data_IF_601895953544
#
_entry.id   IF_601895953544
#
_cell.length_a   1.000
_cell.length_b   1.000
_cell.length_c   1.000
_cell.angle_alpha   90.00
_cell.angle_beta   90.00
_cell.angle_gamma   90.00
#
_symmetry.space_group_name_H-M   'P 1'
#
loop_
_entity.id
_entity.type
_entity.pdbx_description
1 polymer ?
#
# COMPACT_ATOMS: atom_id res chain seq x y z
N UNK A 1 11.05 -7.09 -47.09
CA UNK A 1 9.42 -6.68 -47.28
C UNK A 1 9.84 -5.15 -47.72
N UNK A 2 9.58 -4.62 -49.12
CA UNK A 2 8.82 -4.52 -49.89
C UNK A 2 7.55 -3.17 -49.76
N UNK A 3 8.35 -2.33 -50.04
CA UNK A 3 7.80 -1.19 -50.96
C UNK A 3 5.97 -1.25 -50.76
N UNK A 4 5.77 0.14 -50.79
CA UNK A 4 4.61 0.71 -51.46
C UNK A 4 4.05 1.74 -51.83
N UNK A 5 4.70 2.46 -52.48
CA UNK A 5 3.78 4.22 -52.91
C UNK A 5 2.90 4.15 -53.95
N UNK A 6 1.64 4.77 -53.41
CA UNK A 6 1.06 5.77 -54.76
C UNK A 6 -0.25 6.00 -54.10
N UNK A 7 -0.50 7.51 -54.78
CA UNK A 7 -1.53 8.27 -55.21
C UNK A 7 -2.86 8.71 -54.60
N UNK A 8 -3.18 10.04 -54.53
CA UNK A 8 -3.92 10.83 -54.47
C UNK A 8 -3.45 12.46 -54.98
N UNK A 9 -3.43 12.31 -56.13
CA UNK A 9 -4.33 12.84 -57.24
C UNK A 9 -5.35 13.93 -57.06
N UNK A 10 -4.77 15.49 -57.61
CA UNK A 10 -5.34 16.48 -57.99
C UNK A 10 -6.93 16.57 -57.83
N UNK A 11 -6.93 17.55 -57.16
CA UNK A 11 -8.21 18.81 -57.32
C UNK A 11 -7.68 19.93 -56.48
N UNK A 12 -7.41 20.38 -58.44
CA UNK A 12 -7.10 22.48 -57.96
C UNK A 12 -8.49 22.60 -59.09
N UNK A 13 -9.48 23.26 -58.70
CA UNK A 13 -10.61 23.35 -59.08
C UNK A 13 -11.08 25.09 -58.17
N UNK A 14 -10.36 25.80 -59.07
CA UNK A 14 -10.62 27.35 -59.42
C UNK A 14 -11.68 28.20 -58.50
N UNK A 15 -10.72 28.88 -57.38
CA UNK A 15 -10.93 30.16 -56.67
C UNK A 15 -10.53 31.25 -57.49
N UNK A 16 -11.22 31.68 -57.54
CA UNK A 16 -11.14 33.45 -58.21
C UNK A 16 -10.50 34.30 -57.39
N UNK A 17 -9.80 34.54 -58.03
CA UNK A 17 -9.11 35.97 -56.89
C UNK A 17 -9.90 37.17 -56.59
N UNK A 18 -10.42 37.12 -56.01
CA UNK A 18 -11.14 38.42 -54.95
C UNK A 18 -9.99 38.99 -54.82
N UNK A 19 -10.37 40.32 -55.16
CA UNK A 19 -8.92 41.73 -54.83
C UNK A 19 -9.66 42.10 -53.22
N UNK A 20 -8.84 41.31 -52.53
CA UNK A 20 -9.25 41.95 -51.33
C UNK A 20 -8.76 43.18 -50.84
N UNK A 21 -9.85 44.36 -50.80
CA UNK A 21 -9.37 45.73 -50.47
C UNK A 21 -8.81 45.83 -48.98
N UNK A 22 -6.94 45.38 -48.56
CA UNK A 22 -6.82 45.90 -47.78
C UNK A 22 -6.77 47.46 -46.96
N UNK A 23 -8.14 47.71 -46.56
CA UNK A 23 -8.36 48.91 -45.65
C UNK A 23 -7.41 48.49 -44.81
N UNK A 24 -6.37 48.88 -44.29
CA UNK A 24 -5.92 49.21 -42.67
C UNK A 24 -6.22 50.22 -41.89
N UNK A 25 -7.58 49.55 -41.40
CA UNK A 25 -8.22 50.02 -40.46
C UNK A 25 -7.19 49.87 -38.90
N UNK A 26 -6.02 50.93 -38.81
CA UNK A 26 -5.20 50.70 -37.86
C UNK A 26 -5.77 51.15 -35.74
N UNK A 27 -7.26 50.92 -36.18
CA UNK A 27 -7.90 51.02 -35.17
C UNK A 27 -8.25 49.79 -34.47
N UNK A 28 -8.95 48.96 -35.20
CA UNK A 28 -9.39 47.77 -35.58
C UNK A 28 -8.68 46.50 -34.34
N UNK A 29 -7.57 46.88 -35.01
CA UNK A 29 -6.41 45.64 -34.23
C UNK A 29 -5.98 45.80 -32.85
N UNK A 30 -5.94 47.00 -32.14
CA UNK A 30 -6.43 47.24 -30.53
C UNK A 30 -7.57 46.68 -30.01
N UNK A 31 -8.64 46.60 -30.22
CA UNK A 31 -9.98 45.90 -29.90
C UNK A 31 -9.56 44.75 -30.23
N UNK A 32 -8.85 44.14 -31.06
CA UNK A 32 -8.77 42.67 -31.13
C UNK A 32 -7.58 42.05 -30.40
N UNK A 33 -6.31 42.34 -29.73
CA UNK A 33 -5.65 42.34 -28.89
C UNK A 33 -5.90 42.49 -27.90
N UNK A 34 -7.10 43.54 -27.71
CA UNK A 34 -7.47 43.78 -25.61
C UNK A 34 -8.66 42.37 -25.51
N UNK A 35 -9.27 41.62 -26.93
CA UNK A 35 -10.40 40.89 -26.41
C UNK A 35 -9.14 39.40 -26.36
N UNK A 36 -7.93 39.70 -26.88
CA UNK A 36 -7.05 38.15 -26.51
C UNK A 36 -6.73 38.07 -25.43
N UNK A 37 -6.18 39.42 -24.99
CA UNK A 37 -5.60 39.07 -24.01
C UNK A 37 -6.80 38.98 -22.67
N UNK A 38 -7.98 39.51 -22.54
CA UNK A 38 -9.32 39.17 -21.81
C UNK A 38 -9.69 37.54 -21.76
N UNK A 39 -9.51 36.88 -23.03
CA UNK A 39 -9.72 35.33 -22.98
C UNK A 39 -8.48 34.87 -22.32
N UNK A 40 -7.53 34.94 -22.75
CA UNK A 40 -6.22 34.25 -21.80
C UNK A 40 -6.21 34.35 -20.52
N UNK A 41 -6.53 35.55 -19.93
CA UNK A 41 -7.23 35.97 -18.68
C UNK A 41 -8.12 35.10 -18.23
N UNK A 42 -8.99 34.91 -18.82
CA UNK A 42 -10.33 33.75 -18.10
C UNK A 42 -9.80 32.25 -18.14
N UNK A 43 -9.30 32.01 -19.33
CA UNK A 43 -8.54 30.60 -19.69
C UNK A 43 -7.76 30.68 -18.19
N UNK A 44 -6.96 31.20 -17.94
CA UNK A 44 -6.23 31.15 -16.98
C UNK A 44 -6.37 31.16 -15.74
N UNK A 45 -7.27 31.82 -15.56
CA UNK A 45 -8.77 32.20 -14.31
C UNK A 45 -9.35 30.28 -14.29
N UNK A 46 -9.95 30.11 -15.09
CA UNK A 46 -10.23 28.97 -15.26
C UNK A 46 -9.62 27.27 -14.61
N UNK A 47 -8.33 27.66 -15.49
CA UNK A 47 -7.10 26.07 -14.83
C UNK A 47 -6.70 26.52 -13.50
N UNK A 48 -7.37 27.98 -13.13
CA UNK A 48 -6.05 28.17 -11.82
C UNK A 48 -7.37 27.64 -10.85
N UNK A 49 -8.48 27.78 -10.80
CA UNK A 49 -9.65 27.44 -10.23
C UNK A 49 -9.77 25.97 -10.12
N UNK A 50 -9.95 24.82 -11.51
CA UNK A 50 -9.73 23.68 -11.56
C UNK A 50 -8.81 23.01 -10.87
N UNK A 51 -7.24 23.84 -10.65
CA UNK A 51 -6.14 23.33 -10.23
C UNK A 51 -6.06 23.74 -8.42
N UNK A 52 -6.62 24.62 -8.11
CA UNK A 52 -7.20 24.97 -6.44
C UNK A 52 -8.31 23.92 -6.34
N UNK A 53 -8.98 23.57 -6.48
CA UNK A 53 -10.53 23.11 -6.45
C UNK A 53 -10.19 21.71 -6.69
N UNK A 54 -9.25 20.71 -6.13
CA UNK A 54 -9.01 19.48 -6.08
C UNK A 54 -9.78 19.11 -5.06
N UNK A 55 -11.12 18.62 -4.97
CA UNK A 55 -11.60 18.59 -3.84
C UNK A 55 -11.25 17.33 -2.72
N UNK A 56 -10.36 17.09 -1.64
CA UNK A 56 -9.84 16.46 -1.19
C UNK A 56 -10.94 15.19 -1.22
N UNK A 57 -10.32 13.91 -1.93
CA UNK A 57 -11.79 12.80 -1.54
C UNK A 57 -12.04 12.71 -0.13
N UNK A 58 -13.04 12.23 -0.27
CA UNK A 58 -14.04 12.13 1.06
C UNK A 58 -12.93 11.34 1.77
N UNK A 59 -12.74 11.20 3.04
CA UNK A 59 -11.72 10.03 3.64
C UNK A 59 -12.86 9.15 3.83
N UNK A 60 -12.61 7.88 3.25
CA UNK A 60 -13.11 7.11 3.39
C UNK A 60 -13.02 6.19 5.02
N UNK A 61 -13.95 6.33 5.47
CA UNK A 61 -13.80 6.06 7.11
C UNK A 61 -14.95 5.34 7.77
N UNK A 62 -14.14 3.99 8.65
CA UNK A 62 -15.64 3.61 9.63
C UNK A 62 -15.12 3.49 10.50
N UNK A 63 -15.97 2.25 11.50
CA UNK A 63 -15.77 1.94 13.07
C UNK A 63 -16.10 0.55 13.14
N UNK A 64 -14.99 -0.27 13.49
CA UNK A 64 -14.96 -1.86 13.44
C UNK A 64 -14.43 -2.19 15.00
N UNK A 65 -15.57 -2.72 15.82
CA UNK A 65 -15.19 -3.27 17.39
C UNK A 65 -14.96 -2.21 17.97
N UNK A 66 -15.92 -0.54 17.84
CA UNK A 66 -15.12 0.48 18.78
C UNK A 66 -13.97 1.11 17.95
N UNK A 67 -12.67 0.37 17.17
CA UNK A 67 -11.89 1.05 16.74
C UNK A 67 -12.22 2.05 15.23
N UNK A 68 -11.87 3.42 14.97
CA UNK A 68 -12.38 4.39 14.34
C UNK A 68 -10.86 3.73 13.15
N UNK A 69 -11.58 3.40 11.37
CA UNK A 69 -10.45 3.20 10.49
C UNK A 69 -10.49 4.30 9.42
N UNK A 70 -9.47 5.38 8.88
CA UNK A 70 -9.35 5.94 7.98
C UNK A 70 -8.32 5.55 7.38
N UNK A 71 -8.92 5.54 5.43
CA UNK A 71 -8.05 5.24 4.93
C UNK A 71 -7.20 6.20 4.36
N UNK A 72 -5.93 6.42 4.38
CA UNK A 72 -4.84 7.48 3.96
C UNK A 72 -4.24 6.93 2.82
N UNK A 73 -4.51 7.33 1.82
CA UNK A 73 -3.66 7.24 0.32
C UNK A 73 -4.31 5.27 0.50
N UNK A 74 -3.05 4.79 0.50
CA UNK A 74 -3.70 3.16 0.21
C UNK A 74 -3.20 2.36 1.47
N UNK A 75 -3.09 3.01 3.14
CA UNK A 75 -3.26 2.46 3.94
C UNK A 75 -4.49 2.92 4.77
N UNK A 76 -4.72 1.91 6.09
CA UNK A 76 -5.32 1.96 6.59
C UNK A 76 -4.95 2.09 7.97
N UNK A 77 -5.63 3.88 8.22
CA UNK A 77 -5.14 4.12 9.96
C UNK A 77 -6.32 3.98 10.75
N UNK A 78 -5.77 3.41 11.89
CA UNK A 78 -6.67 3.52 13.40
C UNK A 78 -5.63 4.32 14.55
N UNK A 79 -6.12 4.38 15.59
CA UNK A 79 -5.25 4.89 17.11
C UNK A 79 -6.01 3.62 17.88
N UNK A 80 -4.96 2.93 18.50
CA UNK A 80 -4.97 2.49 19.69
C UNK A 80 -4.53 3.22 21.07
N UNK A 81 -5.03 2.94 21.98
CA UNK A 81 -4.46 3.78 23.27
C UNK A 81 -4.59 2.25 23.89
N UNK A 82 -3.31 2.25 24.45
CA UNK A 82 -2.38 1.39 25.79
C UNK A 82 -2.06 1.99 26.73
N UNK A 83 -2.31 1.42 27.95
CA UNK A 83 -1.97 2.73 29.07
C UNK A 83 -2.57 4.18 29.05
N UNK A 84 -1.46 5.00 28.91
CA UNK A 84 -1.66 6.58 28.31
C UNK A 84 -0.85 6.34 27.46
N UNK A 85 -0.67 5.99 26.65
CA UNK A 85 0.22 5.99 25.03
C UNK A 85 -0.81 5.81 24.06
N UNK A 86 -0.96 6.46 23.02
CA UNK A 86 -1.82 6.79 21.89
C UNK A 86 -0.88 5.94 20.87
N UNK A 87 -0.95 4.92 20.15
CA UNK A 87 -0.07 4.39 19.22
C UNK A 87 -1.26 4.41 17.26
N UNK A 88 -0.93 5.12 16.55
CA UNK A 88 -0.84 4.85 15.42
C UNK A 88 -0.81 3.94 14.48
N UNK A 89 -1.46 2.72 14.33
CA UNK A 89 -1.37 1.65 13.41
C UNK A 89 -1.66 1.91 11.68
N UNK A 90 -0.83 1.74 11.36
CA UNK A 90 -1.27 1.45 9.89
C UNK A 90 -1.03 0.13 9.17
N UNK A 91 -2.18 -0.28 8.84
CA UNK A 91 -2.52 -1.46 7.88
C UNK A 91 -2.09 -1.14 6.58
N UNK A 92 -2.22 -2.36 5.55
CA UNK A 92 -2.63 -2.45 4.26
C UNK A 92 -4.15 -3.04 4.45
N UNK A 93 -4.51 -3.56 4.77
CA UNK A 93 -5.64 -4.42 4.83
C UNK A 93 -6.86 -4.15 6.47
N UNK A 94 -7.93 -3.70 5.67
CA UNK A 94 -8.69 -3.07 7.05
C UNK A 94 -9.31 -4.82 7.79
N UNK A 95 -9.70 -4.51 9.27
CA UNK A 95 -10.53 -5.91 9.70
C UNK A 95 -11.62 -6.26 8.66
N UNK A 96 -12.78 -5.56 8.00
CA UNK A 96 -13.48 -6.19 7.24
C UNK A 96 -13.09 -6.93 6.14
N UNK A 97 -11.59 -7.00 5.52
CA UNK A 97 -10.94 -7.31 4.74
C UNK A 97 -10.42 -9.06 4.94
N UNK A 98 -10.09 -9.01 5.95
CA UNK A 98 -9.44 -9.83 6.90
C UNK A 98 -10.11 -10.75 7.82
N UNK A 99 -11.86 -10.56 7.59
CA UNK A 99 -12.54 -11.66 8.44
C UNK A 99 -12.86 -12.96 8.10
N UNK A 100 -12.81 -13.18 6.77
CA UNK A 100 -12.87 -14.66 6.14
C UNK A 100 -10.85 -15.38 6.29
N UNK A 101 -10.05 -14.93 7.06
CA UNK A 101 -8.94 -15.35 7.22
C UNK A 101 -8.55 -15.84 8.24
N UNK A 102 -8.61 -17.22 8.29
CA UNK A 102 -8.97 -18.67 9.62
C UNK A 102 -6.97 -18.21 10.63
N UNK A 103 -7.60 -17.82 11.79
CA UNK A 103 -6.65 -17.73 12.82
C UNK A 103 -6.83 -18.92 13.56
N UNK A 104 -5.69 -19.71 14.04
CA UNK A 104 -5.65 -20.90 15.17
C UNK A 104 -5.67 -19.95 16.18
N UNK A 105 -7.11 -20.31 17.82
CA UNK A 105 -6.66 -20.23 18.33
C UNK A 105 -5.18 -20.18 19.77
N UNK A 106 -4.91 -20.16 20.20
CA UNK A 106 -3.70 -19.71 20.76
C UNK A 106 -2.37 -19.23 20.62
N UNK A 107 -2.84 -19.43 19.10
CA UNK A 107 -1.48 -18.49 18.83
C UNK A 107 -0.96 -17.11 19.40
N UNK A 108 -2.09 -16.04 19.91
CA UNK A 108 -1.03 -15.08 20.52
C UNK A 108 -0.36 -14.92 21.74
N UNK A 109 -1.37 -16.09 22.44
CA UNK A 109 -0.47 -16.41 23.73
C UNK A 109 1.26 -16.73 23.29
N UNK A 110 0.76 -18.21 22.73
CA UNK A 110 2.46 -18.03 21.92
C UNK A 110 3.23 -16.77 21.09
N UNK A 111 3.00 -16.15 20.80
CA UNK A 111 3.46 -14.43 20.58
C UNK A 111 4.44 -13.57 21.80
N UNK A 112 2.93 -13.50 22.90
CA UNK A 112 2.95 -13.06 23.67
C UNK A 112 4.14 -13.83 24.92
N UNK A 113 3.89 -14.75 24.96
CA UNK A 113 4.48 -15.33 26.29
C UNK A 113 6.23 -15.50 25.74
N UNK A 114 6.40 -15.14 24.43
CA UNK A 114 7.62 -15.45 24.15
C UNK A 114 8.63 -14.47 24.70
N UNK A 115 10.20 -14.87 25.06
CA UNK A 115 10.69 -13.92 25.57
C UNK A 115 12.14 -13.01 24.23
N UNK A 116 11.94 -13.69 23.01
CA UNK A 116 12.71 -12.90 22.13
C UNK A 116 11.60 -13.84 20.75
N UNK A 117 11.51 -12.74 19.74
CA UNK A 117 10.93 -13.65 18.61
C UNK A 117 11.63 -14.16 17.26
N UNK A 118 12.17 -14.87 16.62
CA UNK A 118 12.43 -14.82 14.94
C UNK A 118 11.60 -14.68 14.22
N UNK A 119 11.67 -13.50 13.34
CA UNK A 119 10.97 -13.29 12.14
C UNK A 119 11.62 -14.24 10.95
N UNK A 120 10.86 -15.63 10.05
CA UNK A 120 11.78 -16.76 9.34
C UNK A 120 10.59 -16.49 8.47
N UNK A 121 11.77 -16.04 6.48
CA UNK A 121 11.33 -16.43 5.36
C UNK A 121 12.39 -17.11 4.88
N UNK A 122 11.58 -17.96 3.86
CA UNK A 122 12.07 -18.60 2.38
C UNK A 122 13.43 -17.51 2.04
N UNK A 123 15.01 -18.10 1.46
CA UNK A 123 15.18 -17.05 0.64
C UNK A 123 14.69 -16.98 -0.60
N UNK A 124 13.73 -17.92 -1.47
CA UNK A 124 13.22 -17.05 -2.49
C UNK A 124 11.62 -16.56 -2.72
N UNK A 125 11.68 -16.27 -1.21
CA UNK A 125 10.20 -15.25 -1.41
C UNK A 125 10.92 -13.52 -1.74
N UNK A 126 9.71 -12.70 -2.50
CA UNK A 126 10.34 -11.47 -2.96
C UNK A 126 10.03 -10.68 -2.08
N UNK A 127 10.74 -9.31 -1.64
CA UNK A 127 10.18 -8.35 -1.20
C UNK A 127 8.84 -8.11 -0.34
N UNK A 128 7.57 -8.43 -0.74
CA UNK A 128 6.39 -8.30 -0.38
C UNK A 128 6.41 -9.07 1.04
N UNK A 129 7.33 -10.29 1.24
CA UNK A 129 7.03 -10.93 2.02
C UNK A 129 7.81 -10.54 3.27
N UNK A 130 8.82 -9.56 2.82
CA UNK A 130 9.08 -8.88 4.50
C UNK A 130 8.58 -7.39 4.32
N UNK A 131 7.64 -6.98 3.72
CA UNK A 131 6.77 -6.13 4.32
C UNK A 131 5.64 -6.62 5.32
N UNK A 132 5.43 -7.74 5.28
CA UNK A 132 4.64 -8.79 6.27
C UNK A 132 5.29 -8.57 7.55
N UNK A 133 6.67 -9.24 7.69
CA UNK A 133 8.00 -9.07 8.92
C UNK A 133 7.69 -7.74 9.31
N UNK A 134 8.05 -6.37 8.49
CA UNK A 134 8.34 -5.30 8.98
C UNK A 134 6.95 -4.62 9.74
N UNK A 135 5.86 -4.81 9.38
CA UNK A 135 3.98 -4.78 9.73
C UNK A 135 3.88 -5.63 11.05
N UNK A 136 4.16 -6.85 11.09
CA UNK A 136 4.29 -7.32 12.92
C UNK A 136 4.96 -7.40 13.37
N UNK A 137 6.28 -6.94 13.46
CA UNK A 137 7.73 -6.74 13.92
C UNK A 137 7.50 -5.42 14.55
N UNK A 138 6.82 -4.25 13.93
CA UNK A 138 6.68 -3.31 14.43
C UNK A 138 5.62 -2.93 15.92
N UNK A 139 4.46 -4.02 15.66
CA UNK A 139 3.60 -4.34 16.73
C UNK A 139 4.12 -5.31 17.92
N UNK A 140 5.23 -6.39 17.64
CA UNK A 140 5.58 -7.46 18.34
C UNK A 140 6.95 -6.77 18.88
N UNK A 141 7.99 -5.78 18.42
CA UNK A 141 9.62 -5.30 18.58
C UNK A 141 9.17 -3.83 19.77
N UNK A 142 10.34 -4.08 20.14
CA UNK A 142 10.85 -3.00 21.42
C UNK A 142 11.30 -1.39 20.65
N UNK A 143 10.73 -1.71 19.17
CA UNK A 143 11.35 -0.19 18.37
C UNK A 143 10.05 1.03 19.07
N UNK A 144 8.81 0.18 19.11
CA UNK A 144 7.64 1.02 19.22
C UNK A 144 6.87 0.88 20.64
N UNK A 145 7.49 0.31 21.61
CA UNK A 145 6.74 -0.12 22.78
C UNK A 145 5.60 -0.61 23.29
N UNK A 146 4.84 -1.27 21.84
CA UNK A 146 3.62 -2.34 22.32
C UNK A 146 3.56 -3.38 22.56
N UNK A 147 4.23 -4.21 21.98
CA UNK A 147 4.43 -5.54 22.93
C UNK A 147 5.91 -5.78 23.67
N UNK A 148 6.89 -5.48 23.09
CA UNK A 148 8.49 -4.92 23.55
C UNK A 148 8.70 -6.29 23.70
N UNK A 149 8.73 -7.08 22.65
CA UNK A 149 9.23 -8.06 22.51
C UNK A 149 10.44 -8.30 21.74
N UNK A 150 11.70 -8.53 22.22
CA UNK A 150 13.10 -8.49 21.16
C UNK A 150 12.76 -9.52 20.17
N UNK A 151 12.72 -9.31 18.96
CA UNK A 151 12.47 -9.36 17.78
C UNK A 151 14.02 -9.21 17.03
N UNK A 152 13.61 -10.67 15.77
CA UNK A 152 15.18 -10.26 14.60
C UNK A 152 14.50 -10.94 13.68
N UNK A 153 15.17 -10.34 12.17
CA UNK A 153 15.07 -10.84 10.79
C UNK A 153 15.83 -12.32 10.84
N UNK A 154 15.43 -13.52 10.05
CA UNK A 154 16.03 -14.80 9.80
C UNK A 154 15.69 -15.40 8.36
N UNK A 155 16.44 -15.91 8.19
CA UNK A 155 16.28 -17.09 6.88
C UNK A 155 15.76 -18.22 7.27
N UNK A 156 15.16 -19.18 6.35
CA UNK A 156 14.87 -20.62 6.92
C UNK A 156 15.96 -21.60 6.32
N UNK A 157 16.74 -20.46 5.22
CA UNK A 157 18.10 -21.43 4.75
C UNK A 157 18.76 -20.36 4.01
N UNK A 158 20.27 -20.28 3.98
CA UNK A 158 21.29 -19.47 3.61
C UNK A 158 22.40 -20.27 2.87
N UNK A 159 22.95 -20.26 1.95
CA UNK A 159 24.57 -20.57 1.40
C UNK A 159 25.77 -19.65 2.10
N UNK A 160 25.78 -18.94 3.41
CA UNK A 160 26.30 -17.91 3.57
C UNK A 160 26.19 -18.55 5.03
N UNK A 161 27.20 -18.00 5.66
CA UNK A 161 27.49 -18.63 7.10
C UNK A 161 27.18 -16.71 8.04
N UNK A 162 27.11 -15.85 7.41
CA UNK A 162 26.85 -14.62 8.16
C UNK A 162 25.36 -14.68 8.32
N UNK A 163 24.56 -15.19 7.60
CA UNK A 163 23.04 -14.30 7.42
C UNK A 163 22.34 -15.66 8.71
N UNK A 164 21.54 -15.26 9.38
CA UNK A 164 21.14 -15.59 10.34
C UNK A 164 19.88 -16.68 10.16
N UNK A 165 19.87 -18.46 10.10
CA UNK A 165 19.20 -18.95 9.98
C UNK A 165 18.67 -19.96 10.93
N UNK A 166 16.87 -19.65 10.97
CA UNK A 166 16.38 -20.08 12.02
C UNK A 166 14.65 -20.90 11.47
N UNK A 167 14.44 -21.65 12.13
CA UNK A 167 12.88 -22.62 11.45
C UNK A 167 12.36 -22.92 12.80
N UNK A 168 11.24 -23.28 12.60
CA UNK A 168 10.71 -24.07 13.82
C UNK A 168 11.30 -25.01 14.68
N UNK A 169 12.41 -25.72 14.21
CA UNK A 169 12.83 -26.26 15.17
C UNK A 169 13.58 -25.51 16.39
N UNK A 170 13.93 -24.12 15.93
CA UNK A 170 14.55 -23.47 17.16
C UNK A 170 13.59 -22.83 18.05
N UNK A 171 12.36 -23.03 17.79
CA UNK A 171 11.16 -22.54 18.69
C UNK A 171 11.16 -23.10 20.32
N UNK A 172 12.29 -23.56 20.81
CA UNK A 172 12.48 -23.75 22.50
C UNK A 172 12.75 -22.86 23.05
N UNK A 173 12.39 -23.20 24.89
CA UNK A 173 12.93 -22.47 25.37
C UNK A 173 12.40 -21.16 25.65
N UNK A 174 11.23 -20.76 25.36
CA UNK A 174 11.14 -19.31 24.97
C UNK A 174 11.58 -18.88 24.06
N UNK A 175 11.86 -18.94 23.12
CA UNK A 175 12.43 -18.66 21.53
C UNK A 175 11.39 -19.09 20.89
N UNK A 176 10.40 -18.10 20.37
CA UNK A 176 9.26 -18.04 19.84
C UNK A 176 10.01 -17.91 17.78
N UNK A 177 9.52 -18.42 17.18
CA UNK A 177 9.71 -18.19 16.04
C UNK A 177 8.46 -17.77 14.82
N UNK A 178 8.64 -16.98 14.05
CA UNK A 178 7.09 -16.82 13.25
C UNK A 178 7.65 -16.80 11.60
N UNK A 179 6.95 -17.81 11.50
CA UNK A 179 7.63 -18.14 9.57
C UNK A 179 6.25 -18.10 8.90
N UNK A 180 7.10 -17.11 8.21
CA UNK A 180 6.45 -16.52 6.80
C UNK A 180 6.32 -17.22 5.63
N UNK A 181 5.21 -18.15 4.61
CA UNK A 181 5.61 -18.67 3.52
C UNK A 181 4.24 -18.85 3.01
N UNK A 182 4.67 -19.71 1.94
CA UNK A 182 2.92 -19.74 0.79
C UNK A 182 3.03 -21.41 1.32
N UNK A 183 1.27 -21.23 0.86
CA UNK A 183 0.89 -22.57 1.09
C UNK A 183 -0.50 -22.40 0.40
N UNK A 184 -0.95 -23.58 0.34
CA UNK A 184 -2.61 -23.64 -0.40
C UNK A 184 -3.73 -23.04 0.36
N UNK A 185 -3.35 -22.51 1.21
CA UNK A 185 -4.45 -21.18 1.82
C UNK A 185 -4.17 -20.24 2.72
N UNK A 186 -5.03 -19.30 2.67
CA UNK A 186 -4.45 -17.98 3.52
C UNK A 186 -4.69 -17.47 4.73
N UNK A 187 -4.12 -18.41 5.65
CA UNK A 187 -4.19 -18.61 7.42
C UNK A 187 -2.75 -18.40 8.32
N UNK A 188 -2.96 -18.47 9.85
CA UNK A 188 -2.17 -18.19 10.75
C UNK A 188 -2.56 -19.52 11.43
N UNK A 189 -1.56 -20.20 12.24
CA UNK A 189 -1.71 -21.46 12.56
C UNK A 189 -0.62 -21.71 13.44
N UNK A 190 -0.39 -22.86 14.16
CA UNK A 190 0.98 -23.22 15.09
C UNK A 190 1.31 -24.23 14.83
N UNK A 191 2.59 -24.45 14.42
CA UNK A 191 3.26 -26.08 14.14
C UNK A 191 4.09 -26.01 15.90
N UNK A 192 3.50 -26.87 16.62
CA UNK A 192 4.24 -26.81 18.18
C UNK A 192 4.65 -25.56 18.81
N UNK A 193 5.47 -25.18 19.20
CA UNK A 193 6.04 -23.45 19.59
C UNK A 193 6.32 -22.81 18.50
N UNK A 194 6.32 -22.85 16.88
CA UNK A 194 6.20 -21.80 15.82
C UNK A 194 4.76 -21.42 15.36
N UNK A 195 4.70 -19.84 15.28
CA UNK A 195 3.63 -19.53 14.40
C UNK A 195 4.00 -19.58 12.98
N UNK A 196 2.64 -20.13 12.12
CA UNK A 196 2.88 -20.10 10.93
C UNK A 196 1.98 -18.77 10.60
N UNK A 197 2.66 -18.17 9.25
CA UNK A 197 1.56 -17.15 8.61
C UNK A 197 2.06 -17.45 7.44
N UNK A 198 0.63 -17.87 6.57
CA UNK A 198 0.58 -18.32 5.51
C UNK A 198 -0.11 -17.94 4.36
N UNK A 199 0.41 -17.99 3.30
CA UNK A 199 -0.71 -17.02 2.00
C UNK A 199 -0.67 -18.34 0.65
N UNK A 200 -1.97 -18.37 0.30
CA UNK A 200 -1.63 -18.50 -1.15
C UNK A 200 -0.74 -17.92 -1.97
N UNK A 201 -0.33 -16.51 -2.16
CA UNK A 201 0.25 -15.72 -2.47
C UNK A 201 0.80 -14.97 -1.53
N UNK A 202 2.24 -13.75 -2.17
CA UNK A 202 2.83 -13.06 -1.34
C UNK A 202 1.93 -12.24 -0.80
N UNK A 203 1.22 -11.22 -1.24
CA UNK A 203 0.31 -10.28 -0.71
C UNK A 203 -0.66 -10.97 0.33
N UNK A 204 -0.75 -12.49 0.35
CA UNK A 204 -2.29 -13.22 1.28
C UNK A 204 -1.14 -13.40 2.46
N UNK A 205 -0.06 -13.38 2.62
CA UNK A 205 1.32 -13.44 3.51
C UNK A 205 0.62 -12.30 4.13
N UNK A 206 0.93 -10.73 3.72
CA UNK A 206 0.39 -9.79 4.45
C UNK A 206 -0.47 -9.71 5.07
N UNK A 207 -1.85 -10.42 4.27
CA UNK A 207 -3.14 -10.04 4.83
C UNK A 207 -3.37 -10.93 5.92
N UNK A 208 -2.66 -12.00 5.87
CA UNK A 208 -2.71 -13.15 7.32
C UNK A 208 -1.69 -11.94 8.86
N UNK A 209 -0.58 -11.23 8.13
CA UNK A 209 0.05 -10.81 9.29
C UNK A 209 -0.64 -9.86 9.72
N UNK A 210 -1.48 -8.89 8.90
CA UNK A 210 -2.13 -8.22 8.74
C UNK A 210 -3.73 -8.22 10.35
N UNK A 211 -4.04 -9.82 10.06
CA UNK A 211 -4.83 -10.18 10.20
C UNK A 211 -4.09 -10.60 11.88
N UNK A 212 -2.95 -11.17 12.11
CA UNK A 212 -2.60 -11.23 12.92
C UNK A 212 -2.17 -10.30 14.14
N UNK A 213 -1.67 -9.26 13.49
CA UNK A 213 -1.52 -8.29 13.98
C UNK A 213 -3.08 -6.88 14.22
N UNK A 214 -3.86 -7.42 13.85
CA UNK A 214 -5.37 -6.93 14.52
C UNK A 214 -5.64 -7.98 15.89
N UNK A 215 -5.18 -9.02 16.01
CA UNK A 215 -5.77 -9.52 16.98
C UNK A 215 -4.75 -9.44 17.90
N UNK A 216 -3.27 -9.79 17.86
CA UNK A 216 -2.39 -9.18 18.73
C UNK A 216 -2.70 -7.82 19.36
N UNK A 217 -3.52 -6.92 19.12
CA UNK A 217 -4.05 -5.63 19.52
C UNK A 217 -5.15 -5.25 19.71
N UNK A 218 -6.37 -7.01 19.86
CA UNK A 218 -7.71 -6.70 20.35
C UNK A 218 -8.33 -6.05 19.87
N UNK A 219 -8.33 -5.87 18.81
CA UNK A 219 -9.28 -5.14 16.97
C UNK A 219 -10.26 -6.50 17.46
N UNK A 220 -9.48 -7.48 16.66
CA UNK A 220 -10.42 -8.84 15.92
C UNK A 220 -10.11 -9.67 16.83
N UNK A 221 -10.98 -10.72 17.20
CA UNK A 221 -10.78 -11.87 17.56
C UNK A 221 -9.86 -13.25 17.07
#
# INVERSE_FOLDING_TARGET
>A
MVEKEESKKDINKSLGSEEIHEGSDKSSTKNIMLILIMIIGLLILFFSIKYFYHPTPAEESYVYNGFKFTKVSSLWLTEIQLDNTLFRITTRYSPNELEHINVEPGIYEKIVGSKGIYFTVSGNLSSVSVLAITELGRIIGTRYGLLNIPSQAALTESDDNETLVKTCKDAVNGTGVIWFKLGNTTAAYSDQNCVIIQGTEEWDIVKAADRVTFGLLGVMP
#
